data_IF_592544380998
#
_entry.id   IF_592544380998
#
_cell.length_a   1.000
_cell.length_b   1.000
_cell.length_c   1.000
_cell.angle_alpha   90.00
_cell.angle_beta   90.00
_cell.angle_gamma   90.00
#
_symmetry.space_group_name_H-M   'P 1'
#
loop_
_entity.id
_entity.type
_entity.pdbx_description
1 polymer ?
#
# COMPACT_ATOMS: atom_id res chain seq x y z
N UNK A 1 -22.82 11.91 -8.53
CA UNK A 1 -22.53 10.28 -9.63
C UNK A 1 -23.80 9.38 -9.61
N UNK A 2 -24.23 9.34 -10.63
CA UNK A 2 -24.92 7.86 -11.04
C UNK A 2 -24.63 6.91 -11.87
N UNK A 3 -24.52 5.55 -10.87
CA UNK A 3 -23.50 4.24 -11.51
C UNK A 3 -24.34 3.85 -12.78
N UNK A 4 -23.67 3.79 -14.18
CA UNK A 4 -24.18 3.45 -15.13
C UNK A 4 -24.71 1.58 -15.39
N UNK A 5 -25.73 1.38 -15.96
CA UNK A 5 -25.89 -0.48 -15.67
C UNK A 5 -25.56 -1.34 -15.77
N UNK A 6 -23.71 -1.18 -16.58
CA UNK A 6 -23.11 -2.34 -16.43
C UNK A 6 -22.03 -2.66 -15.35
N UNK A 7 -21.43 -1.13 -14.75
CA UNK A 7 -21.44 -1.12 -13.01
C UNK A 7 -22.06 -1.20 -12.48
N UNK A 8 -23.58 -0.98 -12.14
CA UNK A 8 -24.43 -1.90 -11.01
C UNK A 8 -24.42 -3.85 -11.60
N UNK A 9 -24.52 -3.91 -12.67
CA UNK A 9 -24.44 -5.75 -12.95
C UNK A 9 -22.91 -6.26 -12.66
N UNK A 10 -22.00 -5.36 -12.60
CA UNK A 10 -20.58 -6.08 -12.32
C UNK A 10 -20.44 -6.04 -10.25
N UNK A 11 -21.36 -4.98 -9.96
CA UNK A 11 -21.47 -4.88 -8.40
C UNK A 11 -22.16 -5.97 -8.11
N UNK A 12 -23.48 -6.16 -8.87
CA UNK A 12 -24.46 -7.58 -8.04
C UNK A 12 -23.46 -8.62 -8.81
N UNK A 13 -22.91 -9.02 -9.17
CA UNK A 13 -21.78 -10.05 -9.16
C UNK A 13 -20.82 -10.27 -7.84
N UNK A 14 -20.46 -8.97 -7.57
CA UNK A 14 -19.29 -8.82 -6.60
C UNK A 14 -20.14 -8.55 -5.27
N UNK A 15 -21.13 -8.57 -4.64
CA UNK A 15 -21.75 -8.34 -3.80
C UNK A 15 -22.81 -9.96 -3.28
N UNK A 16 -23.07 -10.73 -4.55
CA UNK A 16 -23.41 -11.68 -4.43
C UNK A 16 -23.76 -12.55 -3.26
N UNK A 17 -22.17 -12.76 -2.67
CA UNK A 17 -21.51 -13.67 -1.89
C UNK A 17 -21.82 -13.26 -0.19
N UNK A 18 -21.87 -11.46 0.11
CA UNK A 18 -22.25 -11.02 1.08
C UNK A 18 -22.78 -12.10 2.30
N UNK A 19 -21.91 -12.15 3.57
CA UNK A 19 -22.60 -12.78 4.86
C UNK A 19 -23.82 -11.80 5.65
N UNK A 20 -23.17 -10.61 5.53
CA UNK A 20 -23.44 -9.95 6.64
C UNK A 20 -24.32 -8.93 6.30
N UNK A 21 -25.18 -8.19 6.89
CA UNK A 21 -25.84 -6.87 6.61
C UNK A 21 -24.80 -5.82 6.54
N UNK A 22 -24.95 -4.61 5.48
CA UNK A 22 -24.07 -3.47 5.00
C UNK A 22 -25.11 -2.23 5.59
N UNK A 23 -25.17 -1.23 5.92
CA UNK A 23 -25.57 0.21 6.14
C UNK A 23 -24.88 1.01 5.84
N UNK A 24 -25.09 2.01 4.35
CA UNK A 24 -24.41 2.99 4.01
C UNK A 24 -24.81 4.11 4.60
N UNK A 25 -24.63 4.72 5.79
CA UNK A 25 -25.17 5.82 6.30
C UNK A 25 -24.70 7.59 5.89
N UNK A 26 -25.65 8.09 5.50
CA UNK A 26 -25.05 9.41 4.70
C UNK A 26 -25.53 10.47 5.39
N UNK A 27 -24.45 10.90 5.87
CA UNK A 27 -24.60 12.46 6.87
C UNK A 27 -25.21 13.78 5.41
N UNK A 28 -25.87 13.87 5.64
CA UNK A 28 -26.51 14.92 4.91
C UNK A 28 -26.64 16.47 5.15
N UNK A 29 -25.90 17.23 4.70
CA UNK A 29 -25.42 18.51 5.20
C UNK A 29 -26.31 19.67 4.12
N UNK A 30 -27.59 19.20 3.62
CA UNK A 30 -28.24 19.64 2.50
C UNK A 30 -28.19 20.38 1.76
N UNK A 31 -26.74 20.27 1.03
CA UNK A 31 -25.81 20.66 -0.30
C UNK A 31 -26.16 19.77 -1.18
N UNK A 32 -26.01 20.43 -2.77
CA UNK A 32 -26.01 19.79 -3.51
C UNK A 32 -25.19 18.16 -3.78
N UNK A 33 -23.79 18.79 -3.53
CA UNK A 33 -22.72 17.42 -3.37
C UNK A 33 -23.63 16.26 -2.36
N UNK A 34 -24.38 16.75 -1.13
CA UNK A 34 -25.13 15.43 -0.43
C UNK A 34 -26.21 14.61 -1.39
N UNK A 35 -26.85 15.81 -2.02
CA UNK A 35 -27.36 14.75 -3.01
C UNK A 35 -27.16 13.92 -3.79
N UNK A 36 -25.60 13.84 -4.50
CA UNK A 36 -25.32 13.03 -5.38
C UNK A 36 -24.64 12.14 -4.17
N UNK A 37 -23.77 12.22 -3.30
CA UNK A 37 -23.74 11.32 -1.99
C UNK A 37 -25.19 10.30 -1.78
N UNK A 38 -25.80 10.55 -1.66
CA UNK A 38 -27.19 9.93 -1.62
C UNK A 38 -27.43 9.27 -3.04
N UNK A 39 -27.11 10.03 -3.97
CA UNK A 39 -27.56 8.59 -5.24
C UNK A 39 -26.52 7.72 -5.51
N UNK A 40 -25.34 8.42 -4.79
CA UNK A 40 -24.59 7.19 -5.37
C UNK A 40 -24.63 5.87 -4.23
N UNK A 41 -24.95 6.14 -3.01
CA UNK A 41 -25.49 5.37 -2.06
C UNK A 41 -27.30 4.40 -2.34
N UNK A 42 -27.90 5.27 -2.70
CA UNK A 42 -29.04 4.40 -3.33
C UNK A 42 -28.67 3.54 -4.87
N UNK A 43 -28.11 3.89 -5.34
CA UNK A 43 -27.09 3.09 -6.22
C UNK A 43 -26.99 1.88 -6.39
N UNK A 44 -25.83 2.35 -4.72
CA UNK A 44 -24.50 1.04 -4.40
C UNK A 44 -25.68 0.12 -3.66
N UNK A 45 -26.70 0.81 -2.66
CA UNK A 45 -27.64 -0.43 -1.99
C UNK A 45 -28.37 -1.15 -3.13
N UNK A 46 -28.92 -0.72 -4.16
CA UNK A 46 -29.52 -1.63 -5.16
C UNK A 46 -29.08 -3.05 -5.55
N UNK A 47 -27.85 -3.07 -5.29
CA UNK A 47 -26.41 -4.07 -6.01
C UNK A 47 -27.07 -5.49 -5.01
N UNK A 48 -27.70 -5.33 -3.76
CA UNK A 48 -27.42 -6.54 -3.13
C UNK A 48 -28.83 -6.73 -2.38
N UNK A 49 -29.24 -7.52 -1.95
CA UNK A 49 -30.04 -7.29 -0.50
C UNK A 49 -29.36 -7.32 0.54
N UNK A 50 -28.30 -7.14 0.78
CA UNK A 50 -27.25 -7.60 1.74
C UNK A 50 -26.87 -6.01 2.30
N UNK A 51 -26.74 -4.84 1.03
CA UNK A 51 -26.96 -3.79 1.39
C UNK A 51 -28.39 -2.65 1.45
N UNK A 52 -28.06 -1.97 1.91
CA UNK A 52 -28.87 -0.46 2.45
C UNK A 52 -28.34 0.72 2.55
N UNK A 53 -29.07 1.36 2.56
CA UNK A 53 -28.52 3.07 3.10
C UNK A 53 -29.34 3.79 3.97
N UNK A 54 -29.09 4.24 4.81
CA UNK A 54 -29.94 5.25 5.55
C UNK A 54 -29.69 6.91 5.28
N UNK A 55 -30.45 8.13 5.52
CA UNK A 55 -29.66 8.89 5.60
C UNK A 55 -30.11 9.57 7.13
N UNK A 56 -29.35 10.40 7.11
CA UNK A 56 -29.49 11.51 8.74
C UNK A 56 -29.58 13.09 8.48
N UNK A 57 -29.83 13.89 8.59
CA UNK A 57 -29.43 15.51 9.04
C UNK A 57 -28.22 15.46 9.68
N UNK A 58 -27.04 16.58 8.70
CA UNK A 58 -25.57 16.81 9.77
C UNK A 58 -24.88 18.08 8.92
N UNK A 59 -24.25 18.44 10.26
CA UNK A 59 -23.44 19.56 9.55
C UNK A 59 -22.40 19.33 8.08
N UNK A 60 -22.18 17.98 8.19
CA UNK A 60 -21.25 17.71 7.25
C UNK A 60 -21.61 16.83 6.55
N UNK A 61 -21.30 16.40 5.14
CA UNK A 61 -21.49 15.51 4.34
C UNK A 61 -20.55 14.38 5.00
N UNK A 62 -20.79 13.01 4.66
CA UNK A 62 -20.22 11.91 5.10
C UNK A 62 -20.97 10.87 4.90
N UNK A 63 -19.99 9.55 4.45
CA UNK A 63 -20.74 8.17 4.27
C UNK A 63 -19.88 6.88 4.78
N UNK A 64 -20.74 6.56 6.00
CA UNK A 64 -20.07 5.82 7.31
C UNK A 64 -20.66 4.13 6.58
N UNK A 65 -20.05 3.55 6.92
CA UNK A 65 -20.23 1.64 6.51
C UNK A 65 -20.56 1.51 7.83
N UNK A 66 -21.57 0.62 8.06
CA UNK A 66 -22.19 -0.41 9.23
C UNK A 66 -21.84 -1.08 8.88
N UNK A 67 -21.47 -2.56 9.75
CA UNK A 67 -21.63 -3.43 9.13
C UNK A 67 -22.93 -4.67 10.82
N UNK A 68 -23.73 -4.76 10.23
CA UNK A 68 -25.05 -5.73 11.35
C UNK A 68 -25.33 -5.06 12.19
N UNK A 69 -25.85 -3.13 11.76
CA UNK A 69 -25.86 -1.98 12.22
C UNK A 69 -24.91 -1.29 13.30
N UNK A 70 -23.45 -2.29 13.11
CA UNK A 70 -22.18 -1.67 14.22
C UNK A 70 -21.16 -1.02 13.05
N UNK A 71 -20.99 0.29 13.48
CA UNK A 71 -19.98 0.93 13.26
C UNK A 71 -18.62 0.18 12.51
N UNK A 72 -18.27 0.18 11.61
CA UNK A 72 -16.93 -0.59 11.03
C UNK A 72 -15.35 0.29 11.12
N UNK A 73 -15.54 1.46 11.69
CA UNK A 73 -14.71 2.73 11.87
C UNK A 73 -14.15 2.80 10.64
N UNK A 74 -15.12 2.69 9.22
CA UNK A 74 -14.57 3.50 7.64
C UNK A 74 -15.70 4.54 7.65
N UNK A 75 -15.39 5.65 7.10
CA UNK A 75 -15.85 6.79 6.54
C UNK A 75 -15.09 7.59 5.65
N UNK A 76 -16.08 8.00 4.46
CA UNK A 76 -16.01 9.02 3.77
C UNK A 76 -16.40 9.99 3.59
N UNK A 77 -15.52 11.08 3.91
CA UNK A 77 -16.01 12.54 3.52
C UNK A 77 -15.78 13.02 2.31
N UNK A 78 -16.22 12.42 1.05
CA UNK A 78 -16.18 12.44 -0.27
C UNK A 78 -17.82 12.28 -0.71
N UNK A 79 -17.90 12.16 -1.97
CA UNK A 79 -18.50 11.06 -2.87
C UNK A 79 -17.39 10.27 -3.51
N UNK A 80 -17.10 9.08 -2.76
CA UNK A 80 -16.33 8.00 -3.51
C UNK A 80 -16.40 7.34 -5.00
N UNK A 81 -16.30 7.97 -5.83
CA UNK A 81 -15.83 8.34 -7.42
C UNK A 81 -14.35 8.24 -7.94
N UNK A 82 -14.45 8.37 -9.10
CA UNK A 82 -12.90 8.05 -9.58
C UNK A 82 -12.04 6.88 -9.25
N UNK A 83 -10.90 6.83 -8.74
CA UNK A 83 -10.09 5.76 -8.22
C UNK A 83 -10.21 5.24 -6.56
N UNK A 84 -10.69 6.51 -5.94
CA UNK A 84 -11.74 6.26 -4.33
C UNK A 84 -12.94 5.15 -4.84
N UNK A 85 -13.54 5.14 -5.67
CA UNK A 85 -15.00 4.18 -5.94
C UNK A 85 -14.45 2.63 -5.46
N UNK A 86 -13.10 2.18 -6.17
CA UNK A 86 -13.11 0.91 -5.97
C UNK A 86 -12.70 0.66 -4.23
N UNK A 87 -11.89 1.66 -3.38
CA UNK A 87 -11.98 1.72 -1.97
C UNK A 87 -13.29 1.66 -1.05
N UNK A 88 -14.44 2.19 -1.67
CA UNK A 88 -15.70 1.98 -0.97
C UNK A 88 -16.42 0.44 -1.29
N UNK A 89 -16.02 -0.04 -2.36
CA UNK A 89 -16.51 -1.68 -2.86
C UNK A 89 -15.41 -2.53 -1.95
N UNK A 90 -14.34 -1.91 -1.48
CA UNK A 90 -13.34 -3.10 -0.84
C UNK A 90 -13.67 -3.14 0.73
N UNK A 91 -14.18 -1.45 1.00
CA UNK A 91 -14.27 -1.45 2.46
C UNK A 91 -15.11 -2.29 3.18
N UNK A 92 -16.69 -2.38 1.72
CA UNK A 92 -17.44 -3.61 2.03
C UNK A 92 -16.83 -4.58 2.17
N UNK A 93 -16.36 -5.65 1.30
CA UNK A 93 -15.93 -6.59 1.00
C UNK A 93 -14.63 -7.56 1.59
N UNK A 94 -14.23 -6.59 2.32
CA UNK A 94 -13.09 -6.63 3.35
C UNK A 94 -13.81 -6.56 4.62
N UNK A 95 -14.78 -5.95 4.98
CA UNK A 95 -15.70 -5.99 6.17
C UNK A 95 -16.45 -7.12 6.07
N UNK A 96 -16.78 -7.75 4.92
CA UNK A 96 -17.24 -9.49 4.77
C UNK A 96 -15.76 -10.28 4.90
N UNK A 97 -14.98 -9.90 4.89
CA UNK A 97 -13.80 -10.82 5.01
C UNK A 97 -13.42 -11.63 3.55
N UNK A 98 -13.95 -11.16 2.50
CA UNK A 98 -14.38 -11.61 1.36
C UNK A 98 -13.25 -10.84 0.29
N UNK A 99 -12.58 -9.71 0.94
CA UNK A 99 -11.68 -8.50 0.04
C UNK A 99 -10.81 -9.51 -0.44
N UNK A 100 -10.18 -8.58 -1.72
CA UNK A 100 -8.86 -9.05 -1.87
C UNK A 100 -7.58 -7.72 -1.20
N UNK A 101 -6.72 -8.68 -0.87
CA UNK A 101 -5.48 -7.94 0.38
C UNK A 101 -5.66 -7.93 1.69
N UNK A 102 -6.66 -8.88 1.85
CA UNK A 102 -6.87 -9.05 3.70
C UNK A 102 -5.16 -9.42 3.99
N UNK A 103 -5.08 -8.99 5.60
CA UNK A 103 -3.76 -8.59 6.00
C UNK A 103 -3.38 -9.89 6.45
N UNK A 104 -2.04 -10.36 6.30
CA UNK A 104 -1.95 -11.73 6.78
C UNK A 104 -1.52 -11.39 8.22
N UNK A 105 -1.71 -12.62 9.41
CA UNK A 105 -1.54 -12.98 10.29
C UNK A 105 -0.69 -11.71 11.34
N UNK A 106 0.57 -11.61 11.03
CA UNK A 106 1.32 -10.62 11.30
C UNK A 106 1.44 -9.03 11.38
N UNK A 107 0.41 -9.02 10.47
CA UNK A 107 -0.27 -7.75 10.22
C UNK A 107 -1.48 -7.53 11.42
N UNK A 108 -2.11 -8.39 11.24
CA UNK A 108 -3.75 -8.50 12.26
C UNK A 108 -2.64 -8.17 13.61
N UNK A 109 -2.08 -8.92 13.54
CA UNK A 109 -1.28 -9.12 15.46
C UNK A 109 -0.95 -7.65 16.09
N UNK A 110 -0.17 -6.89 14.93
CA UNK A 110 0.45 -5.61 15.01
C UNK A 110 -0.66 -4.91 14.91
N UNK A 111 -1.87 -4.56 14.07
CA UNK A 111 -2.57 -3.74 14.20
C UNK A 111 -3.72 -3.97 15.05
N UNK A 112 -4.01 -4.68 15.97
CA UNK A 112 -4.43 -5.20 17.25
C UNK A 112 -3.66 -4.82 18.15
N UNK A 113 -2.41 -4.48 18.44
CA UNK A 113 -1.64 -4.25 18.80
C UNK A 113 -1.46 -2.75 19.36
N UNK A 114 -1.46 -1.67 17.98
CA UNK A 114 -1.65 -0.81 18.39
C UNK A 114 -2.49 0.02 19.93
N UNK A 115 -1.47 0.83 20.08
CA UNK A 115 -2.75 1.62 21.18
C UNK A 115 -3.57 2.57 20.87
N UNK A 116 -4.77 2.58 21.17
CA UNK A 116 -6.47 3.32 20.96
C UNK A 116 -6.59 4.08 22.01
N UNK A 117 -7.85 5.29 21.53
CA UNK A 117 -8.19 5.02 20.15
C UNK A 117 -7.12 6.29 19.18
N UNK A 118 -7.75 5.46 18.14
CA UNK A 118 -6.83 6.37 17.17
C UNK A 118 -8.17 7.01 15.97
N UNK A 119 -7.49 8.13 15.58
CA UNK A 119 -8.58 8.89 14.77
C UNK A 119 -7.83 9.28 13.59
N UNK A 120 -7.49 8.39 12.41
CA UNK A 120 -7.06 8.34 10.94
C UNK A 120 -8.10 9.25 9.84
N UNK A 121 -6.69 10.49 9.19
CA UNK A 121 -7.50 11.01 8.38
C UNK A 121 -7.12 11.12 7.28
N UNK A 122 -6.94 10.95 5.75
CA UNK A 122 -6.57 10.34 5.07
C UNK A 122 -7.15 11.78 3.88
N UNK A 123 -6.37 12.76 4.12
CA UNK A 123 -6.50 13.27 2.23
C UNK A 123 -6.18 13.26 1.24
N UNK A 124 -7.09 13.20 0.47
CA UNK A 124 -7.28 12.57 -1.13
C UNK A 124 -6.95 13.18 -2.04
N UNK A 125 -7.21 12.72 -3.29
CA UNK A 125 -8.10 13.53 -4.30
C UNK A 125 -8.30 12.32 -5.23
N UNK A 126 -9.85 12.09 -6.10
CA UNK A 126 -10.38 11.24 -6.29
C UNK A 126 -9.60 10.78 -7.50
N UNK A 127 -8.68 11.90 -8.38
CA UNK A 127 -7.96 11.60 -9.79
C UNK A 127 -6.24 11.27 -9.38
N UNK A 128 -6.30 10.95 -8.04
CA UNK A 128 -4.56 10.27 -7.97
C UNK A 128 -4.83 8.65 -7.72
N UNK A 129 -3.99 8.06 -8.61
CA UNK A 129 -3.52 7.02 -8.72
C UNK A 129 -3.19 6.42 -7.45
N UNK A 130 -2.04 6.91 -6.62
CA UNK A 130 -1.69 6.28 -5.89
C UNK A 130 -2.64 6.79 -4.05
N UNK A 131 -3.94 7.53 -4.09
CA UNK A 131 -4.65 7.18 -2.79
C UNK A 131 -4.99 5.89 -2.70
N UNK A 132 -5.79 5.46 -3.27
CA UNK A 132 -6.45 4.31 -3.22
C UNK A 132 -5.61 3.13 -2.17
N UNK A 133 -4.66 3.18 -2.39
CA UNK A 133 -3.57 1.97 -1.53
C UNK A 133 -3.20 2.38 -0.43
N UNK A 134 -3.24 3.57 0.24
CA UNK A 134 -3.09 4.33 1.44
C UNK A 134 -4.81 4.32 1.92
N UNK A 135 -5.52 4.42 1.46
CA UNK A 135 -7.23 4.71 2.18
C UNK A 135 -7.66 3.05 2.52
N UNK A 136 -7.16 2.16 1.82
CA UNK A 136 -7.91 0.66 1.64
C UNK A 136 -6.97 0.27 3.03
N UNK A 137 -5.70 0.68 3.00
CA UNK A 137 -4.27 0.05 3.87
C UNK A 137 -4.72 0.32 5.28
N UNK A 138 -5.32 1.88 5.84
CA UNK A 138 -5.82 2.21 7.06
C UNK A 138 -7.56 1.79 7.30
N UNK A 139 -8.31 1.55 6.13
CA UNK A 139 -9.28 1.15 6.25
C UNK A 139 -9.75 -0.28 6.80
N UNK A 140 -8.38 -1.42 6.48
CA UNK A 140 -8.03 -2.66 6.99
C UNK A 140 -7.84 -2.66 8.42
N UNK A 141 -6.73 -1.25 8.81
CA UNK A 141 -6.41 -1.54 10.10
C UNK A 141 -8.01 -1.25 10.86
N UNK A 142 -8.44 -0.25 10.74
CA UNK A 142 -9.77 -0.03 11.26
C UNK A 142 -10.75 -1.32 11.57
N UNK A 143 -10.82 -1.84 10.53
CA UNK A 143 -11.33 -3.36 10.43
C UNK A 143 -10.99 -4.17 11.70
N UNK A 144 -9.64 -4.00 11.59
CA UNK A 144 -8.78 -5.31 12.79
C UNK A 144 -8.65 -4.56 13.68
N UNK A 145 -8.91 -3.49 14.25
CA UNK A 145 -9.08 -2.94 15.59
C UNK A 145 -9.82 -1.42 15.54
N UNK A 146 -11.04 -2.23 16.63
CA UNK A 146 -12.22 -1.60 16.95
C UNK A 146 -11.93 -0.21 17.52
N UNK A 147 -10.58 0.18 18.12
CA UNK A 147 -10.45 1.36 18.81
C UNK A 147 -9.67 2.63 17.17
N UNK A 148 -10.22 2.20 16.14
CA UNK A 148 -9.33 2.46 15.22
C UNK A 148 -10.66 3.38 14.07
N UNK A 149 -10.41 4.61 14.14
CA UNK A 149 -11.46 5.46 12.95
C UNK A 149 -10.44 5.72 12.20
N UNK A 150 -11.05 5.08 10.94
CA UNK A 150 -10.37 5.92 9.53
C UNK A 150 -11.34 6.67 8.74
N UNK A 151 -10.70 7.96 8.50
CA UNK A 151 -12.08 8.87 7.77
C UNK A 151 -11.05 9.36 6.25
N UNK A 152 -11.36 8.67 4.83
CA UNK A 152 -11.38 9.48 4.12
C UNK A 152 -12.08 11.01 3.50
N UNK A 153 -10.79 12.03 3.27
CA UNK A 153 -11.65 13.12 3.12
C UNK A 153 -11.04 13.54 1.55
N UNK A 154 -12.08 13.85 0.84
CA UNK A 154 -11.31 14.60 -0.58
C UNK A 154 -11.31 16.07 -0.14
N UNK A 155 -9.93 16.21 -0.75
CA UNK A 155 -9.46 17.24 -0.33
C UNK A 155 -10.09 19.04 -1.35
N UNK A 156 -10.70 18.47 -2.33
CA UNK A 156 -11.50 19.61 -3.41
C UNK A 156 -12.58 19.93 -2.55
N UNK A 157 -13.07 18.97 -1.71
CA UNK A 157 -14.37 19.32 -1.01
C UNK A 157 -14.23 19.96 -0.07
N UNK A 158 -13.48 20.03 0.61
CA UNK A 158 -12.62 20.51 2.11
C UNK A 158 -11.78 21.28 2.13
N UNK A 159 -11.54 22.17 1.22
CA UNK A 159 -10.14 22.65 1.25
C UNK A 159 -9.77 23.94 2.06
N UNK A 160 -10.87 24.37 2.43
CA UNK A 160 -10.62 25.22 4.72
C UNK A 160 -9.47 23.92 5.00
N UNK A 161 -10.15 22.79 5.50
CA UNK A 161 -9.16 22.16 6.02
C UNK A 161 -7.85 21.69 5.62
N UNK A 162 -7.88 21.55 4.51
CA UNK A 162 -6.35 21.49 3.38
C UNK A 162 -5.74 22.66 3.58
N UNK A 163 -6.51 23.89 3.59
CA UNK A 163 -5.27 25.18 3.73
C UNK A 163 -4.70 25.23 4.83
N UNK A 164 -5.41 24.89 5.94
CA UNK A 164 -5.36 25.01 7.36
C UNK A 164 -4.70 24.45 7.96
N UNK A 165 -4.28 22.97 7.45
CA UNK A 165 -3.32 21.93 7.70
C UNK A 165 -1.93 22.04 7.00
N UNK A 166 -2.13 22.71 5.66
CA UNK A 166 -0.75 22.56 4.71
C UNK A 166 -0.51 21.90 3.90
N UNK A 167 -1.56 21.11 3.14
CA UNK A 167 -1.38 19.84 2.84
C UNK A 167 -0.86 20.19 1.61
N UNK A 168 -0.06 19.89 1.04
CA UNK A 168 0.51 20.09 -0.36
C UNK A 168 0.34 19.14 -1.46
N UNK A 169 0.20 17.79 -0.61
CA UNK A 169 0.57 16.79 -1.36
C UNK A 169 -0.24 15.72 -0.96
N UNK A 170 -0.80 14.79 -1.99
CA UNK A 170 -1.91 13.47 -1.08
C UNK A 170 -1.31 11.93 -1.87
N UNK A 171 -1.16 10.95 -1.40
CA UNK A 171 -1.77 11.35 -0.31
C UNK A 171 -1.77 11.41 1.01
N UNK A 172 -2.22 11.92 1.76
CA UNK A 172 -1.38 12.70 3.10
C UNK A 172 -2.18 12.36 4.73
N UNK A 173 -1.69 11.41 5.74
CA UNK A 173 -2.19 10.74 6.31
C UNK A 173 -1.72 11.15 7.72
N UNK A 174 -3.42 11.76 8.67
CA UNK A 174 -3.21 12.58 9.78
C UNK A 174 -3.84 11.63 10.95
N UNK A 175 -2.80 12.09 12.00
CA UNK A 175 -3.45 11.68 13.55
C UNK A 175 -3.86 12.93 14.41
N UNK A 176 -5.01 13.00 13.89
CA UNK A 176 -5.35 14.42 14.44
C UNK A 176 -5.33 15.23 13.97
N UNK A 177 -4.58 16.11 14.01
CA UNK A 177 -4.10 17.19 13.31
C UNK A 177 -2.65 16.99 12.97
N UNK A 178 -1.51 15.76 13.64
CA UNK A 178 -0.39 15.71 13.00
C UNK A 178 -0.30 14.74 12.13
N UNK A 179 0.73 14.86 11.36
CA UNK A 179 0.88 14.45 10.21
C UNK A 179 1.50 13.50 10.15
N UNK A 180 1.44 11.89 9.88
CA UNK A 180 1.58 10.85 10.09
C UNK A 180 2.62 10.45 8.57
N UNK A 181 2.42 10.62 7.52
CA UNK A 181 2.97 10.26 6.20
C UNK A 181 2.04 10.90 4.76
N UNK A 182 3.20 11.09 4.31
CA UNK A 182 2.81 11.66 3.03
C UNK A 182 2.97 11.12 1.29
N UNK A 183 2.49 10.91 0.72
CA UNK A 183 2.81 9.95 -0.57
C UNK A 183 2.16 8.11 -0.23
N UNK A 184 2.39 7.50 -1.40
CA UNK A 184 2.42 6.18 -1.50
C UNK A 184 2.82 5.64 -0.60
N UNK A 185 2.06 4.45 0.15
CA UNK A 185 2.21 3.73 1.32
C UNK A 185 1.86 2.49 0.86
N UNK A 186 2.67 1.34 1.71
CA UNK A 186 1.86 0.03 1.98
C UNK A 186 1.23 -0.15 3.24
N UNK A 187 0.39 -1.01 3.77
CA UNK A 187 0.10 -1.00 5.06
C UNK A 187 1.04 -1.64 5.84
N UNK A 188 2.24 -2.59 5.54
CA UNK A 188 3.19 -2.65 6.71
C UNK A 188 4.08 -1.13 6.91
N UNK A 189 3.87 -0.09 5.91
CA UNK A 189 4.94 1.20 5.87
C UNK A 189 4.18 1.96 6.72
N UNK A 190 2.96 2.10 6.89
CA UNK A 190 2.31 2.64 7.57
C UNK A 190 1.42 2.34 9.12
N UNK A 191 1.34 1.30 9.14
CA UNK A 191 1.72 0.81 10.39
C UNK A 191 2.89 0.54 11.47
N UNK A 192 4.07 0.34 10.97
CA UNK A 192 5.24 1.38 11.53
C UNK A 192 5.36 3.03 11.46
N UNK A 193 5.19 3.35 11.28
CA UNK A 193 4.46 4.91 11.28
C UNK A 193 3.65 5.23 12.28
N UNK A 194 2.73 4.45 12.61
CA UNK A 194 1.94 4.27 13.45
C UNK A 194 2.14 3.67 14.71
N UNK A 195 3.24 3.18 14.98
CA UNK A 195 3.59 2.51 16.11
C UNK A 195 4.19 3.50 16.70
N UNK A 196 5.30 3.69 15.93
CA UNK A 196 6.44 4.81 16.08
C UNK A 196 5.50 5.99 16.38
N UNK A 197 4.67 6.78 16.21
CA UNK A 197 3.79 7.67 16.75
C UNK A 197 2.95 7.47 17.93
N UNK A 198 1.86 6.49 17.79
CA UNK A 198 0.77 5.96 18.99
C UNK A 198 1.39 4.98 20.12
N UNK A 199 2.35 4.22 19.48
CA UNK A 199 3.09 3.40 20.19
C UNK A 199 2.09 1.85 20.08
N UNK A 200 2.59 0.53 20.48
CA UNK A 200 1.69 -0.72 20.29
C UNK A 200 1.75 -1.44 22.14
N UNK A 201 0.82 -2.36 22.63
CA UNK A 201 1.65 -3.40 23.28
C UNK A 201 2.46 -3.98 22.73
N UNK A 202 2.76 -4.97 23.75
CA UNK A 202 3.99 -5.67 23.40
C UNK A 202 2.58 -6.53 22.57
N UNK A 203 3.64 -7.54 21.60
CA UNK A 203 2.78 -8.67 20.88
C UNK A 203 3.33 -9.94 21.90
N UNK A 204 2.50 -10.90 21.80
CA UNK A 204 2.39 -12.29 22.43
C UNK A 204 4.10 -13.05 22.19
N UNK A 205 4.53 -13.59 23.23
CA UNK A 205 5.75 -14.06 23.35
C UNK A 205 6.05 -15.19 22.06
N UNK A 206 4.82 -15.45 21.36
CA UNK A 206 4.67 -16.85 20.23
C UNK A 206 5.12 -15.69 18.69
N UNK A 207 6.49 -16.19 18.72
CA UNK A 207 6.71 -16.04 17.14
C UNK A 207 5.74 -16.99 16.38
N UNK A 208 5.53 -15.91 15.08
CA UNK A 208 4.94 -16.73 13.89
C UNK A 208 5.87 -17.85 13.20
N UNK A 209 5.70 -18.79 12.86
CA UNK A 209 6.72 -19.85 12.58
C UNK A 209 5.93 -19.88 11.58
N UNK A 210 7.33 -19.92 10.31
CA UNK A 210 6.97 -20.40 9.09
C UNK A 210 8.24 -21.58 8.21
N UNK A 211 8.15 -22.39 7.71
CA UNK A 211 8.95 -23.24 7.32
C UNK A 211 8.75 -23.47 5.37
N UNK A 212 10.17 -23.53 4.83
CA UNK A 212 10.46 -23.57 3.37
C UNK A 212 11.77 -24.14 2.91
N UNK A 213 11.92 -24.98 1.62
CA UNK A 213 13.04 -25.58 1.73
C UNK A 213 14.22 -24.56 1.22
N UNK A 214 13.43 -23.33 0.78
CA UNK A 214 14.57 -22.19 0.34
C UNK A 214 13.89 -20.60 0.53
N UNK A 215 14.51 -19.73 1.46
CA UNK A 215 14.60 -18.23 1.20
C UNK A 215 15.01 -17.95 1.05
N UNK A 216 14.73 -16.78 0.06
CA UNK A 216 15.14 -16.04 -0.46
C UNK A 216 15.09 -14.75 0.10
N UNK A 217 16.14 -13.84 0.18
CA UNK A 217 16.54 -12.52 1.08
C UNK A 217 16.47 -11.22 -0.10
N UNK A 218 15.78 -10.82 -0.26
CA UNK A 218 15.78 -9.87 -1.78
C UNK A 218 14.49 -9.41 -2.51
N UNK A 219 13.69 -8.81 -2.63
CA UNK A 219 12.69 -8.94 -3.47
C UNK A 219 12.92 -7.84 -4.95
N UNK A 220 14.22 -7.95 -5.19
CA UNK A 220 14.79 -7.19 -6.78
C UNK A 220 14.46 -8.36 -8.00
N UNK A 221 14.94 -8.07 -9.19
CA UNK A 221 14.96 -8.81 -10.25
C UNK A 221 15.62 -10.07 -9.76
N UNK A 222 16.93 -10.00 -9.44
CA UNK A 222 17.79 -10.67 -8.91
C UNK A 222 17.41 -12.18 -7.90
N UNK A 223 16.60 -11.32 -7.24
CA UNK A 223 15.77 -12.32 -5.91
C UNK A 223 14.74 -13.07 -6.38
N UNK A 224 13.81 -12.19 -7.12
CA UNK A 224 11.94 -13.04 -8.17
C UNK A 224 12.98 -14.12 -9.01
N UNK A 225 14.00 -14.32 -9.68
CA UNK A 225 14.93 -14.45 -10.60
C UNK A 225 14.84 -16.01 -9.98
N UNK A 226 16.14 -15.72 -9.27
CA UNK A 226 16.53 -16.95 -7.79
C UNK A 226 15.12 -17.74 -7.82
N UNK A 227 14.40 -17.18 -7.32
CA UNK A 227 12.90 -18.02 -6.33
C UNK A 227 12.27 -18.23 -7.53
N UNK A 228 11.70 -18.09 -8.89
CA UNK A 228 10.88 -18.35 -9.91
C UNK A 228 11.74 -20.02 -10.60
N UNK A 229 13.05 -19.89 -10.94
CA UNK A 229 14.47 -20.81 -11.09
C UNK A 229 13.96 -21.79 -9.69
N UNK A 230 14.04 -21.81 -8.64
CA UNK A 230 14.26 -22.50 -7.65
C UNK A 230 12.48 -23.26 -7.20
N UNK A 231 11.37 -22.68 -7.87
CA UNK A 231 10.18 -23.15 -7.23
C UNK A 231 10.13 -24.47 -8.74
N UNK A 232 10.67 -23.26 -9.80
CA UNK A 232 10.56 -24.55 -11.46
C UNK A 232 10.98 -25.98 -10.97
N UNK A 233 11.89 -26.38 -10.19
CA UNK A 233 12.80 -27.23 -9.60
C UNK A 233 12.03 -27.72 -8.16
N UNK A 234 10.50 -27.59 -7.86
CA UNK A 234 9.54 -28.22 -6.75
C UNK A 234 10.13 -27.59 -5.57
N UNK A 235 10.60 -26.83 -5.25
CA UNK A 235 11.27 -26.33 -3.73
C UNK A 235 10.16 -25.44 -3.42
N UNK A 236 9.58 -25.70 -2.42
CA UNK A 236 8.85 -24.45 -1.35
C UNK A 236 9.78 -23.74 -1.10
N UNK A 237 9.44 -22.20 -1.99
CA UNK A 237 10.21 -20.83 -1.64
C UNK A 237 9.29 -20.27 -1.04
N UNK A 238 10.33 -19.05 -0.36
CA UNK A 238 9.53 -17.81 0.11
C UNK A 238 10.60 -16.93 0.19
N UNK A 239 9.86 -15.58 -0.46
CA UNK A 239 10.86 -14.04 -0.55
C UNK A 239 10.64 -13.55 0.26
N UNK A 240 11.68 -13.07 0.69
CA UNK A 240 11.20 -11.94 2.19
C UNK A 240 12.36 -10.28 1.87
N UNK A 241 11.30 -9.71 1.91
CA UNK A 241 12.01 -8.06 1.38
C UNK A 241 11.12 -7.11 2.08
N UNK A 242 11.64 -6.11 1.69
CA UNK A 242 10.69 -4.82 1.87
C UNK A 242 9.79 -4.49 1.11
N UNK A 243 10.16 -4.53 0.01
CA UNK A 243 8.77 -4.53 -1.67
C UNK A 243 9.93 -5.47 -2.75
N UNK A 244 9.01 -5.96 -3.13
CA UNK A 244 8.91 -6.37 -4.34
C UNK A 244 9.40 -6.16 -5.32
N UNK A 245 10.59 -6.21 -6.57
CA UNK A 245 10.30 -4.98 -7.32
C UNK A 245 11.98 -4.54 -7.00
N UNK A 246 12.45 -4.15 -5.48
CA UNK A 246 13.69 -3.64 -5.00
C UNK A 246 13.64 -2.44 -5.45
N UNK A 247 15.08 -1.92 -6.07
CA UNK A 247 15.45 -0.52 -6.38
C UNK A 247 15.10 -0.54 -7.67
N UNK A 248 14.18 -1.14 -8.61
CA UNK A 248 13.78 -0.68 -9.97
C UNK A 248 12.43 0.11 -9.70
N UNK A 249 11.76 0.10 -9.08
CA UNK A 249 10.88 0.71 -8.45
C UNK A 249 11.15 2.57 -8.89
N UNK A 250 12.05 2.78 -8.08
CA UNK A 250 12.58 4.37 -8.24
C UNK A 250 13.07 4.33 -9.85
N UNK A 251 13.42 3.47 -10.99
CA UNK A 251 13.79 3.79 -12.28
C UNK A 251 12.36 3.86 -12.86
N UNK A 252 12.63 5.44 -13.74
CA UNK A 252 11.35 5.98 -14.81
C UNK A 252 11.60 5.32 -15.97
N UNK A 253 12.71 4.72 -17.02
CA UNK A 253 12.78 4.55 -17.90
C UNK A 253 13.57 2.89 -17.78
N UNK A 254 13.53 2.29 -18.44
CA UNK A 254 14.23 0.65 -18.35
C UNK A 254 14.22 -0.02 -19.85
N UNK A 255 15.43 0.35 -20.76
CA UNK A 255 15.77 -0.21 -22.12
C UNK A 255 16.85 -1.70 -21.99
N UNK A 256 17.24 -1.68 -21.32
CA UNK A 256 18.29 -2.60 -21.09
C UNK A 256 18.02 -4.05 -21.04
N UNK A 257 16.63 -4.48 -20.88
CA UNK A 257 16.50 -6.01 -20.51
C UNK A 257 16.28 -6.40 -21.53
N UNK A 258 16.90 -7.12 -22.46
CA UNK A 258 16.96 -8.35 -23.67
C UNK A 258 15.36 -8.51 -23.66
N UNK A 259 14.86 -8.64 -25.17
CA UNK A 259 13.56 -8.59 -25.19
C UNK A 259 12.25 -8.10 -24.56
N UNK A 260 12.77 -6.88 -23.80
CA UNK A 260 11.71 -5.80 -23.56
C UNK A 260 12.65 -4.44 -24.02
N UNK A 261 12.12 -4.09 -25.14
CA UNK A 261 11.84 -2.73 -25.99
C UNK A 261 11.91 -1.69 -25.04
N UNK A 262 11.23 -1.34 -24.43
CA UNK A 262 10.86 -0.36 -23.29
C UNK A 262 10.15 -0.87 -22.32
N UNK A 263 10.47 0.09 -21.01
CA UNK A 263 9.25 -0.09 -19.82
C UNK A 263 9.70 0.41 -18.45
N UNK A 264 8.77 1.02 -17.52
CA UNK A 264 9.18 1.23 -16.18
C UNK A 264 9.34 0.60 -15.37
N UNK A 265 9.86 1.04 -14.35
CA UNK A 265 10.36 0.07 -12.93
C UNK A 265 8.90 -0.28 -12.30
N UNK A 266 8.13 0.31 -12.24
CA UNK A 266 6.79 -0.04 -11.58
C UNK A 266 6.81 -1.14 -12.55
N UNK A 267 6.24 -0.69 -14.06
CA UNK A 267 5.58 -1.79 -14.71
C UNK A 267 6.70 -3.07 -14.79
N UNK A 268 8.02 -3.08 -14.49
CA UNK A 268 8.83 -4.66 -14.44
C UNK A 268 8.49 -4.79 -12.86
N UNK A 269 8.52 -4.26 -12.11
CA UNK A 269 8.00 -4.77 -10.30
C UNK A 269 7.15 -5.73 -10.34
N UNK A 270 5.66 -4.92 -11.18
CA UNK A 270 4.41 -5.33 -11.24
C UNK A 270 4.30 -7.46 -12.07
N UNK A 271 5.22 -6.85 -13.22
CA UNK A 271 5.59 -7.76 -14.17
C UNK A 271 6.54 -9.46 -13.18
N UNK A 272 7.39 -8.98 -12.27
CA UNK A 272 8.11 -9.72 -11.59
C UNK A 272 7.68 -10.47 -10.73
N UNK A 273 6.56 -9.53 -9.83
CA UNK A 273 5.38 -9.94 -8.71
C UNK A 273 4.59 -11.02 -9.19
N UNK A 274 3.80 -10.67 -10.65
CA UNK A 274 2.65 -11.61 -11.52
C UNK A 274 3.31 -12.43 -11.92
N UNK A 275 4.70 -12.70 -12.50
CA UNK A 275 5.14 -14.18 -12.81
C UNK A 275 5.87 -14.80 -11.61
N UNK A 276 6.07 -14.34 -10.16
CA UNK A 276 6.29 -14.81 -8.97
C UNK A 276 5.07 -15.57 -8.83
N UNK A 277 3.89 -14.74 -8.68
CA UNK A 277 2.69 -15.45 -8.41
C UNK A 277 2.21 -16.87 -9.36
N UNK A 278 2.74 -16.95 -10.14
CA UNK A 278 2.22 -17.98 -11.33
C UNK A 278 3.02 -19.63 -10.54
N UNK A 279 3.43 -18.91 -9.78
CA UNK A 279 4.49 -20.34 -9.40
C UNK A 279 4.13 -20.64 -7.72
N UNK A 280 4.13 -21.21 -6.87
CA UNK A 280 3.91 -21.59 -5.55
C UNK A 280 5.07 -20.69 -4.90
N UNK A 281 5.39 -19.46 -4.95
CA UNK A 281 6.09 -18.91 -3.88
C UNK A 281 5.52 -17.56 -3.14
N UNK A 282 5.87 -17.69 -1.66
CA UNK A 282 5.47 -16.81 -0.79
C UNK A 282 6.03 -15.76 -0.86
N UNK A 283 5.36 -14.59 -1.14
CA UNK A 283 6.15 -13.70 -1.45
C UNK A 283 6.05 -12.59 0.44
N UNK A 284 6.88 -12.81 0.94
CA UNK A 284 6.80 -12.06 2.54
C UNK A 284 7.11 -10.57 2.09
N UNK A 285 6.35 -9.46 1.59
CA UNK A 285 7.03 -8.22 1.85
C UNK A 285 6.61 -7.59 2.41
N UNK A 286 7.19 -6.39 2.71
CA UNK A 286 6.98 -5.22 4.20
C UNK A 286 8.02 -5.60 5.12
N UNK A 287 8.71 -6.78 4.86
CA UNK A 287 9.68 -7.25 6.36
C UNK A 287 11.69 -7.07 6.10
N UNK A 288 11.86 -6.96 6.71
CA UNK A 288 13.19 -6.45 6.95
C UNK A 288 13.76 -8.09 7.55
N UNK A 289 14.76 -8.74 7.20
CA UNK A 289 15.61 -9.59 7.92
C UNK A 289 16.59 -9.23 8.60
N UNK A 290 16.54 -9.49 9.82
CA UNK A 290 16.89 -8.86 11.16
C UNK A 290 18.47 -10.04 11.70
N UNK A 291 18.13 -11.36 11.05
CA UNK A 291 19.16 -11.94 11.42
C UNK A 291 19.00 -13.43 10.51
N UNK A 292 20.21 -14.19 10.24
CA UNK A 292 19.73 -15.53 9.86
C UNK A 292 20.97 -15.96 11.19
N UNK A 293 20.88 -17.28 11.56
CA UNK A 293 21.46 -18.27 12.44
C UNK A 293 21.08 -19.94 11.82
N UNK A 294 22.18 -20.72 12.45
CA UNK A 294 22.29 -21.98 12.40
C UNK A 294 21.03 -22.51 13.73
N UNK A 295 20.16 -23.40 13.50
CA UNK A 295 19.33 -23.79 14.23
C UNK A 295 19.44 -25.43 13.48
N UNK A 296 20.53 -26.78 14.50
CA UNK A 296 20.53 -27.46 13.97
C UNK A 296 20.70 -27.32 12.66
N UNK A 297 20.34 -28.75 12.06
CA UNK A 297 21.24 -28.67 10.36
C UNK A 297 20.06 -27.12 9.28
N UNK A 298 19.26 -26.77 10.10
CA UNK A 298 18.50 -25.57 9.17
C UNK A 298 19.06 -24.46 9.88
N UNK A 299 18.85 -23.28 8.45
CA UNK A 299 18.68 -22.14 8.94
C UNK A 299 17.49 -21.31 9.63
N UNK A 300 17.30 -20.68 10.25
CA UNK A 300 16.27 -19.60 11.02
C UNK A 300 16.66 -18.20 10.40
N UNK A 301 15.62 -17.59 9.60
CA UNK A 301 15.67 -16.33 9.38
C UNK A 301 14.63 -16.11 10.31
N UNK A 302 15.36 -14.77 10.62
CA UNK A 302 14.17 -13.83 12.07
C UNK A 302 14.10 -12.31 10.98
N UNK A 303 12.94 -11.72 10.91
CA UNK A 303 12.20 -10.91 10.72
C UNK A 303 11.85 -9.68 11.64
N UNK A 304 11.92 -8.76 11.25
CA UNK A 304 11.57 -7.32 11.86
C UNK A 304 10.29 -7.56 12.32
N UNK A 305 9.49 -8.21 12.11
CA UNK A 305 8.16 -8.68 12.48
C UNK A 305 7.47 -9.53 13.73
N UNK A 306 8.99 -10.66 13.89
CA UNK A 306 9.05 -11.26 14.76
C UNK A 306 8.75 -12.93 14.31
N UNK A 307 8.76 -12.42 12.87
CA UNK A 307 8.61 -13.77 12.47
C UNK A 307 9.76 -14.97 12.36
N UNK A 308 10.12 -16.23 12.87
CA UNK A 308 11.37 -17.49 12.81
C UNK A 308 10.71 -18.14 11.30
N UNK A 309 11.48 -18.10 10.60
CA UNK A 309 11.81 -18.73 9.25
C UNK A 309 12.32 -20.11 9.07
N UNK A 310 12.35 -21.21 9.14
CA UNK A 310 12.90 -22.21 9.41
C UNK A 310 13.36 -23.07 8.04
N UNK A 311 14.76 -22.67 7.47
CA UNK A 311 14.81 -23.50 5.74
C UNK A 311 15.92 -24.11 5.84
N UNK A 312 16.14 -24.93 4.51
CA UNK A 312 17.43 -25.69 4.63
C UNK A 312 18.65 -24.64 3.49
N UNK A 313 17.65 -23.71 2.75
CA UNK A 313 19.00 -22.98 2.13
C UNK A 313 18.26 -21.37 2.00
N UNK A 314 19.33 -20.87 1.93
CA UNK A 314 18.88 -19.31 1.87
C UNK A 314 19.91 -18.37 0.81
N UNK A 315 19.48 -18.05 -0.39
CA UNK A 315 20.00 -17.30 -1.18
C UNK A 315 19.95 -15.61 -0.54
N UNK A 316 21.16 -14.87 -0.52
CA UNK A 316 21.15 -13.39 -0.20
C UNK A 316 21.14 -13.05 -1.95
N UNK A 317 19.76 -11.97 -2.12
CA UNK A 317 19.56 -11.64 -2.80
C UNK A 317 19.47 -9.54 -2.72
N UNK A 318 20.10 -9.50 -1.61
CA UNK A 318 20.02 -7.91 -0.74
C UNK A 318 20.29 -6.56 -1.51
N UNK A 319 20.40 -6.85 -2.97
CA UNK A 319 21.14 -5.59 -3.73
C UNK A 319 22.13 -4.57 -3.08
N UNK A 320 21.87 -3.50 -3.34
CA UNK A 320 22.71 -2.19 -2.78
C UNK A 320 21.32 -1.30 -2.91
N UNK A 321 22.11 -0.16 -1.76
CA UNK A 321 21.02 0.87 -1.84
C UNK A 321 21.57 2.64 -1.72
N UNK A 322 21.24 3.27 -2.79
CA UNK A 322 22.22 4.44 -2.88
C UNK A 322 22.44 5.17 -1.33
N UNK A 323 23.18 5.71 -1.49
CA UNK A 323 23.63 6.55 -0.25
C UNK A 323 22.59 7.86 -0.83
N UNK A 324 21.92 8.92 0.32
CA UNK A 324 21.33 9.60 -0.23
C UNK A 324 22.13 10.51 0.40
N UNK A 325 21.97 12.44 -0.16
CA UNK A 325 22.88 12.80 0.54
C UNK A 325 22.11 14.00 1.57
N UNK A 326 20.39 13.39 2.03
CA UNK A 326 19.99 14.44 3.00
C UNK A 326 19.67 15.40 2.91
N UNK A 327 19.92 16.12 1.98
CA UNK A 327 19.80 17.49 2.04
C UNK A 327 18.22 17.58 1.16
N UNK A 328 17.66 19.07 1.64
CA UNK A 328 16.33 19.61 1.82
C UNK A 328 15.83 19.59 0.03
N UNK A 329 15.22 18.99 -0.25
CA UNK A 329 14.49 19.02 -1.87
C UNK A 329 14.82 17.49 -2.08
N UNK A 330 16.17 16.83 -1.96
CA UNK A 330 16.16 15.53 -2.58
C UNK A 330 15.18 14.24 -2.93
N UNK A 331 14.31 14.01 -1.76
CA UNK A 331 13.37 13.68 -2.08
C UNK A 331 12.06 13.53 -2.55
N UNK A 332 11.93 15.50 -3.11
CA UNK A 332 10.82 15.92 -3.48
C UNK A 332 11.35 15.47 -4.92
N UNK A 333 12.92 15.75 -5.70
CA UNK A 333 13.10 15.71 -6.93
C UNK A 333 13.87 14.13 -7.45
N UNK A 334 13.62 13.60 -6.48
CA UNK A 334 14.02 11.91 -7.27
C UNK A 334 12.90 11.73 -8.66
N UNK A 335 13.43 11.02 -9.28
CA UNK A 335 12.52 11.12 -10.91
C UNK A 335 12.50 12.38 -11.34
N UNK A 336 12.89 13.20 -10.97
CA UNK A 336 11.91 14.60 -11.15
C UNK A 336 13.75 15.58 -11.52
N UNK A 337 14.63 15.17 -11.44
CA UNK A 337 15.78 16.13 -11.78
C UNK A 337 17.18 15.80 -10.88
N UNK A 338 16.77 15.12 -9.60
CA UNK A 338 17.50 14.32 -9.14
C UNK A 338 17.97 12.43 -9.68
N UNK A 339 18.56 11.60 -10.11
CA UNK A 339 18.52 10.80 -10.43
C UNK A 339 19.72 9.61 -9.58
N UNK A 340 19.80 8.31 -9.84
CA UNK A 340 20.60 7.45 -8.69
C UNK A 340 21.45 6.51 -10.40
N UNK A 341 21.10 6.54 -11.39
CA UNK A 341 21.60 5.57 -12.26
C UNK A 341 21.80 6.55 -13.76
N UNK A 342 22.80 6.58 -13.83
CA UNK A 342 23.41 6.84 -14.96
C UNK A 342 23.02 5.95 -16.48
N UNK A 343 23.12 5.35 -16.60
CA UNK A 343 22.86 4.23 -17.40
C UNK A 343 21.22 4.32 -18.00
N UNK A 344 20.89 4.02 -16.66
CA UNK A 344 18.64 4.58 -16.89
C UNK A 344 18.30 5.63 -17.10
N UNK A 345 18.60 6.39 -16.41
CA UNK A 345 18.20 7.91 -16.23
C UNK A 345 19.03 8.52 -17.32
N UNK A 346 20.20 8.93 -17.32
CA UNK A 346 21.10 9.27 -18.43
C UNK A 346 20.65 9.94 -19.56
N UNK A 347 19.84 9.22 -20.32
CA UNK A 347 19.10 9.26 -21.48
C UNK A 347 17.99 10.32 -21.63
N UNK A 348 17.49 10.45 -20.63
CA UNK A 348 16.15 11.83 -20.21
C UNK A 348 17.18 12.96 -20.22
N UNK A 349 18.34 13.33 -19.70
CA UNK A 349 19.21 14.34 -19.62
C UNK A 349 20.00 14.99 -20.57
N UNK A 350 19.84 14.30 -21.67
CA UNK A 350 20.30 14.44 -22.91
C UNK A 350 20.79 16.13 -23.00
N UNK A 351 21.43 16.61 -23.23
CA UNK A 351 21.47 18.31 -23.80
C UNK A 351 21.82 19.11 -22.77
N UNK A 352 21.30 18.67 -21.40
CA UNK A 352 21.44 19.39 -20.26
C UNK A 352 22.41 19.61 -19.61
N UNK A 353 22.25 20.51 -18.50
CA UNK A 353 23.71 20.57 -18.14
C UNK A 353 23.31 19.65 -16.25
N UNK A 354 24.05 18.53 -15.93
CA UNK A 354 24.18 17.90 -15.09
C UNK A 354 25.14 18.34 -13.75
N UNK A 355 24.97 17.57 -12.66
CA UNK A 355 25.88 17.91 -11.87
C UNK A 355 25.92 16.42 -11.23
N UNK A 356 27.09 15.61 -11.27
CA UNK A 356 27.62 14.38 -10.53
C UNK A 356 27.95 14.48 -9.48
N UNK A 357 27.04 14.22 -8.34
CA UNK A 357 27.59 14.25 -6.41
C UNK A 357 28.07 13.09 -5.82
N UNK A 358 29.04 12.87 -5.82
CA UNK A 358 30.05 12.03 -5.83
C UNK A 358 31.86 11.84 -6.04
N UNK A 359 32.66 11.21 -5.34
CA UNK A 359 34.11 11.12 -5.44
C UNK A 359 34.63 9.79 -5.36
N UNK A 360 33.52 8.88 -5.45
CA UNK A 360 33.93 7.67 -5.61
C UNK A 360 33.83 7.02 -7.13
N UNK A 361 34.24 5.91 -6.78
CA UNK A 361 34.58 5.43 -8.30
C UNK A 361 33.40 5.33 -9.16
N UNK A 362 31.78 5.22 -8.82
CA UNK A 362 30.65 5.04 -9.51
C UNK A 362 30.58 6.74 -9.80
N UNK A 363 30.57 7.50 -8.65
CA UNK A 363 30.51 8.86 -9.18
C UNK A 363 31.21 9.46 -10.38
N UNK A 364 32.39 9.06 -10.24
CA UNK A 364 33.64 9.02 -11.29
C UNK A 364 33.06 8.46 -12.98
N UNK A 365 32.62 7.20 -12.82
CA UNK A 365 32.13 6.48 -14.28
C UNK A 365 30.91 6.85 -14.61
N UNK A 366 30.10 7.32 -13.23
CA UNK A 366 28.72 8.04 -13.80
C UNK A 366 29.14 9.78 -14.60
N UNK A 367 30.21 10.31 -14.09
CA UNK A 367 30.09 11.48 -14.75
C UNK A 367 30.82 10.98 -15.98
N UNK A 368 32.18 10.56 -15.99
CA UNK A 368 32.41 10.05 -17.87
C UNK A 368 31.39 9.23 -18.68
N UNK A 369 30.53 8.37 -18.42
CA UNK A 369 29.39 7.72 -19.19
C UNK A 369 28.59 9.67 -19.25
N UNK A 370 28.15 10.06 -19.02
CA UNK A 370 27.03 11.22 -18.94
C UNK A 370 27.66 12.46 -19.67
N UNK A 371 29.36 12.39 -19.69
CA UNK A 371 29.81 13.57 -20.57
C UNK A 371 29.75 13.20 -22.16
#
# INVERSE_FOLDING_TARGET
MQLDQNILSQLQGLFASLKHQYTLLVDDAGCAKSQELRKLAEDFASTSDHLSYEVRPADTLRLSILRDGVATGISFRAIPGGHEFTSLILAVLNADGQGKNLPEEVFVRRIAALKTPLRLTTYASLSCTNCPEVVQALNLMALYNEGIEHEMVDGALFQEEVDRLGVSSVPAVYLGDELVHVGKASLGELLLALEAKAGAHPLSDEPIRRSYDLVVVGGGPSGIASAIYSARKGLHVAVVAERIGGQVNETTGIENIPSVVATTGTQLASDLRKHAETYSIDLLDNRQVESISLSGDKKEVKTNLGELISTDQVILATGAAWRKLGVPGEAEYIGRGVAFCPHCDGPFFKGKDIAVIGGGNSGIEAAIDLA
#
